data_IF_566300671258
#
_entry.id   IF_566300671258
#
_cell.length_a   1.000
_cell.length_b   1.000
_cell.length_c   1.000
_cell.angle_alpha   90.00
_cell.angle_beta   90.00
_cell.angle_gamma   90.00
#
_symmetry.space_group_name_H-M   'P 1'
#
loop_
_entity.id
_entity.type
_entity.pdbx_description
1 polymer ?
#
# COMPACT_ATOMS: atom_id res chain seq x y z
N UNK A 1 17.66 -0.01 16.77
CA UNK A 1 17.41 -0.42 15.76
C UNK A 1 16.23 0.27 15.02
N UNK A 2 16.69 1.00 13.87
CA UNK A 2 15.84 1.72 12.70
C UNK A 2 15.20 0.77 12.37
N UNK A 3 14.16 0.88 12.86
CA UNK A 3 12.37 -0.44 11.77
C UNK A 3 12.41 0.80 10.90
N UNK A 4 12.68 0.56 9.41
CA UNK A 4 12.17 1.25 8.31
C UNK A 4 11.51 1.09 8.05
N UNK A 5 10.06 2.52 8.27
CA UNK A 5 9.07 1.69 8.18
C UNK A 5 9.00 1.61 6.60
N UNK A 6 7.57 0.71 6.62
CA UNK A 6 6.98 -0.10 5.17
C UNK A 6 7.44 0.70 4.31
N UNK A 7 7.12 0.90 3.18
CA UNK A 7 7.12 1.43 1.76
C UNK A 7 5.67 0.89 1.22
N UNK A 8 5.05 2.09 0.63
CA UNK A 8 3.75 1.38 -0.38
C UNK A 8 3.99 2.46 -1.07
N UNK A 9 3.29 1.63 -2.41
CA UNK A 9 3.64 2.05 -3.37
C UNK A 9 1.90 2.70 -3.57
N UNK A 10 2.05 4.10 -3.93
CA UNK A 10 0.35 5.22 -3.53
C UNK A 10 0.43 5.73 -4.94
N UNK A 11 -0.50 5.96 -5.42
CA UNK A 11 -1.38 6.65 -7.13
C UNK A 11 -1.92 8.12 -6.58
N UNK A 12 -0.59 8.96 -6.86
CA UNK A 12 -1.20 10.42 -6.61
C UNK A 12 -0.97 11.30 -7.58
N UNK A 13 -1.73 12.27 -8.06
CA UNK A 13 -2.09 13.23 -9.00
C UNK A 13 -1.40 12.24 -10.65
N UNK A 14 -2.32 11.18 -10.17
CA UNK A 14 -2.28 10.22 -11.75
C UNK A 14 -0.97 9.56 -11.92
N UNK A 15 0.14 9.62 -11.16
CA UNK A 15 1.05 8.56 -10.75
C UNK A 15 1.64 7.83 -9.83
N UNK A 16 1.78 7.23 -10.34
CA UNK A 16 2.66 5.65 -9.03
C UNK A 16 4.08 6.28 -8.43
N UNK A 17 3.95 6.38 -7.12
CA UNK A 17 5.59 6.75 -6.22
C UNK A 17 5.04 5.94 -5.27
N UNK A 18 6.82 5.51 -4.60
CA UNK A 18 6.76 5.12 -4.03
C UNK A 18 7.22 5.86 -2.19
N UNK A 19 6.42 5.81 -1.60
CA UNK A 19 6.55 6.62 -0.21
C UNK A 19 6.32 5.18 0.88
N UNK A 20 6.80 6.40 2.19
CA UNK A 20 6.81 5.59 3.75
C UNK A 20 5.36 5.69 4.05
N UNK A 21 5.20 3.94 4.17
CA UNK A 21 3.78 4.00 4.50
C UNK A 21 3.20 4.78 5.59
N UNK A 22 3.72 5.18 6.32
CA UNK A 22 3.23 6.62 7.35
C UNK A 22 2.89 8.21 6.65
N UNK A 23 3.11 7.78 5.16
CA UNK A 23 2.73 8.89 4.78
C UNK A 23 0.91 8.71 4.10
N UNK A 24 0.48 7.45 3.90
CA UNK A 24 -0.96 7.67 3.60
C UNK A 24 -1.85 7.94 4.42
N UNK A 25 -2.98 8.67 3.79
CA UNK A 25 -3.68 9.26 4.37
C UNK A 25 -5.52 8.54 3.89
N UNK A 26 -6.57 8.67 4.13
CA UNK A 26 -7.91 7.79 4.01
C UNK A 26 -8.03 8.62 2.78
N UNK A 27 -8.55 7.45 1.93
CA UNK A 27 -8.55 7.73 0.53
C UNK A 27 -7.58 7.77 -0.83
N UNK A 28 -6.29 7.77 -0.17
CA UNK A 28 -5.42 6.83 -1.16
C UNK A 28 -5.32 5.75 -1.50
N UNK A 29 -5.16 6.11 -3.22
CA UNK A 29 -5.32 4.46 -3.32
C UNK A 29 -3.86 3.74 -3.31
N UNK A 30 -3.36 2.92 -3.22
CA UNK A 30 -2.31 1.75 -3.02
C UNK A 30 -2.24 0.76 -4.07
N UNK A 31 -1.09 0.30 -4.23
CA UNK A 31 -0.90 -0.95 -4.94
C UNK A 31 0.08 -2.09 -4.97
N UNK A 32 -0.78 -3.31 -4.40
CA UNK A 32 -0.38 -4.21 -3.48
C UNK A 32 0.03 -5.18 -4.50
N UNK A 33 1.16 -5.77 -4.24
CA UNK A 33 1.64 -6.88 -4.92
C UNK A 33 1.96 -8.34 -4.20
N UNK A 34 1.75 -9.53 -4.37
CA UNK A 34 2.40 -10.89 -3.70
C UNK A 34 3.75 -10.25 -2.81
N UNK A 35 3.71 -10.63 -1.24
CA UNK A 35 4.53 -10.57 -0.61
C UNK A 35 4.59 -9.01 -0.16
N UNK A 36 3.67 -8.17 -0.08
CA UNK A 36 3.68 -6.85 0.22
C UNK A 36 2.76 -6.71 1.76
N UNK A 37 3.71 -5.89 2.66
CA UNK A 37 3.02 -6.09 3.82
C UNK A 37 1.67 -5.04 3.64
N UNK A 38 0.66 -5.12 3.99
CA UNK A 38 -0.88 -4.54 3.87
C UNK A 38 -0.73 -3.49 4.99
N UNK A 39 -0.40 -1.83 4.69
CA UNK A 39 0.31 -0.71 5.31
C UNK A 39 -0.78 -0.51 6.49
N UNK A 40 -2.07 0.10 5.70
CA UNK A 40 -3.68 0.33 6.54
C UNK A 40 -4.77 -0.47 5.92
N UNK A 41 -5.59 -0.13 7.10
CA UNK A 41 -7.08 -0.88 6.71
C UNK A 41 -7.14 -0.56 5.05
N UNK A 42 -7.67 -1.42 4.31
CA UNK A 42 -8.07 -1.02 2.78
C UNK A 42 -9.15 -1.95 2.32
N UNK A 43 -9.55 -1.20 0.75
CA UNK A 43 -11.19 -1.79 0.50
C UNK A 43 -9.75 -2.50 -1.01
N UNK A 44 -10.50 -3.82 -1.32
CA UNK A 44 -10.01 -4.15 -2.51
C UNK A 44 -10.96 -3.42 -3.71
N UNK A 45 -10.05 -2.78 -5.01
CA UNK A 45 -10.64 -1.92 -6.01
C UNK A 45 -11.08 -2.87 -7.20
N UNK A 46 -9.89 -2.95 -7.78
CA UNK A 46 -9.21 -3.92 -9.05
C UNK A 46 -7.98 -5.01 -8.80
N UNK A 47 -8.20 -5.84 -9.55
CA UNK A 47 -7.63 -6.62 -9.81
C UNK A 47 -7.92 -8.30 -9.71
N UNK A 48 -6.75 -9.55 -9.20
CA UNK A 48 -7.40 -10.38 -9.28
C UNK A 48 -7.49 -11.21 -7.61
N UNK A 49 -8.15 -12.22 -7.54
CA UNK A 49 -8.47 -12.90 -6.14
C UNK A 49 -7.12 -12.54 -5.52
N UNK A 50 -6.98 -12.18 -4.33
CA UNK A 50 -5.37 -12.65 -3.42
C UNK A 50 -6.12 -13.01 -2.24
N UNK A 51 -5.13 -13.73 -1.54
CA UNK A 51 -5.30 -14.36 -0.17
C UNK A 51 -4.27 -13.29 0.44
N UNK A 52 -4.58 -13.49 1.58
CA UNK A 52 -3.84 -12.73 2.67
C UNK A 52 -3.99 -13.87 3.95
N UNK A 53 -2.21 -13.24 4.39
CA UNK A 53 -2.28 -13.99 5.69
C UNK A 53 -2.65 -12.49 6.98
N UNK A 54 -3.14 -13.28 8.37
CA UNK A 54 -3.44 -11.97 9.22
C UNK A 54 -2.73 -12.69 10.10
#
# INVERSE_FOLDING_TARGET
>A
MARLAPKAKILRDGKWNEEDASMLIPGDMISIKLGDIIPAGARLLDGDPLKIDQ
#
